data_IF_441340218529
#
_entry.id   IF_441340218529
#
_cell.length_a   1.000
_cell.length_b   1.000
_cell.length_c   1.000
_cell.angle_alpha   90.00
_cell.angle_beta   90.00
_cell.angle_gamma   90.00
#
_symmetry.space_group_name_H-M   'P 1'
#
loop_
_entity.id
_entity.type
_entity.pdbx_description
1 polymer ?
#
# COMPACT_ATOMS: atom_id res chain seq x y z
N UNK A 1 7.32 -13.50 17.04
CA UNK A 1 7.24 -14.32 15.84
C UNK A 1 7.23 -13.76 14.82
N UNK A 2 8.21 -14.40 14.34
CA UNK A 2 8.72 -13.66 12.62
C UNK A 2 7.52 -14.19 11.76
N UNK A 3 7.19 -13.85 11.22
CA UNK A 3 6.21 -13.76 9.98
C UNK A 3 7.16 -14.53 8.88
N UNK A 4 6.85 -15.68 8.78
CA UNK A 4 7.92 -16.24 7.44
C UNK A 4 7.58 -16.03 5.84
N UNK A 5 7.77 -15.34 5.48
CA UNK A 5 7.96 -14.61 4.35
C UNK A 5 8.38 -15.31 3.21
N UNK A 6 7.44 -15.68 1.94
CA UNK A 6 7.70 -16.42 1.14
C UNK A 6 8.55 -15.75 -0.29
N UNK A 7 8.82 -16.19 -1.28
CA UNK A 7 10.07 -15.65 -2.03
C UNK A 7 9.53 -15.45 -3.71
N UNK A 8 9.70 -14.71 -4.16
CA UNK A 8 9.59 -15.29 -5.82
C UNK A 8 9.80 -14.40 -6.73
N UNK A 9 10.00 -14.31 -8.13
CA UNK A 9 11.12 -13.58 -8.67
C UNK A 9 9.87 -12.74 -10.15
N UNK A 10 10.74 -11.65 -10.83
CA UNK A 10 10.36 -10.62 -11.46
C UNK A 10 10.56 -10.33 -12.68
N UNK A 11 9.89 -10.15 -13.36
CA UNK A 11 10.12 -9.53 -15.21
C UNK A 11 9.96 -8.00 -15.59
N UNK A 12 10.67 -7.64 -16.46
CA UNK A 12 10.93 -6.51 -16.53
C UNK A 12 9.76 -4.67 -16.24
N UNK A 13 10.61 -3.58 -16.03
CA UNK A 13 9.92 -2.37 -15.41
C UNK A 13 9.50 -2.06 -17.23
N UNK A 14 8.54 -1.37 -17.45
CA UNK A 14 8.40 -0.61 -18.68
C UNK A 14 7.74 0.83 -18.50
N UNK A 15 9.23 1.54 -19.21
CA UNK A 15 8.86 3.30 -18.29
C UNK A 15 7.30 3.60 -19.57
N UNK A 16 6.16 4.16 -18.66
CA UNK A 16 5.13 4.46 -19.58
C UNK A 16 5.30 6.18 -19.44
N UNK A 17 4.76 6.74 -20.32
CA UNK A 17 4.95 7.88 -21.39
C UNK A 17 3.40 8.86 -20.53
N UNK A 18 3.55 9.53 -19.49
CA UNK A 18 2.86 10.81 -19.18
C UNK A 18 1.45 11.19 -19.05
N UNK A 19 0.79 10.31 -19.91
CA UNK A 19 -0.88 10.36 -19.90
C UNK A 19 -1.79 10.02 -18.74
N UNK A 20 -0.81 9.80 -17.66
CA UNK A 20 -1.51 9.64 -16.39
C UNK A 20 -1.82 10.92 -15.50
N UNK A 21 -1.37 11.97 -15.39
CA UNK A 21 -1.47 13.28 -14.39
C UNK A 21 -2.79 14.26 -15.68
N UNK A 22 -3.98 13.80 -15.59
CA UNK A 22 -5.25 14.74 -15.27
C UNK A 22 -6.20 14.18 -15.00
N UNK A 23 -7.09 13.59 -13.78
CA UNK A 23 -8.50 13.61 -13.38
C UNK A 23 -8.64 15.39 -13.15
N UNK A 24 -10.39 15.71 -14.33
CA UNK A 24 -11.63 16.17 -14.66
C UNK A 24 -11.88 16.63 -15.60
N UNK A 25 -12.47 15.90 -16.21
CA UNK A 25 -13.87 16.35 -16.39
C UNK A 25 -14.90 15.17 -16.49
N UNK A 26 -15.94 15.80 -15.91
CA UNK A 26 -16.84 15.06 -15.84
C UNK A 26 -18.16 14.75 -17.46
N UNK A 27 -17.85 13.24 -17.45
CA UNK A 27 -18.80 12.65 -18.40
C UNK A 27 -19.45 11.68 -18.27
N UNK A 28 -20.61 11.98 -18.60
CA UNK A 28 -21.69 10.23 -18.56
C UNK A 28 -21.26 9.01 -18.83
N UNK A 29 -20.10 8.55 -19.09
CA UNK A 29 -19.67 7.83 -19.71
C UNK A 29 -19.08 6.41 -18.36
N UNK A 30 -19.40 7.32 -17.44
CA UNK A 30 -18.67 6.65 -16.45
C UNK A 30 -19.28 5.15 -15.78
N UNK A 31 -20.69 5.13 -15.89
CA UNK A 31 -21.58 3.80 -16.03
C UNK A 31 -20.44 2.67 -16.76
N UNK A 32 -20.09 2.78 -18.13
CA UNK A 32 -19.60 2.33 -18.90
C UNK A 32 -17.88 1.66 -18.44
N UNK A 33 -17.36 2.94 -17.47
CA UNK A 33 -16.21 2.90 -16.99
C UNK A 33 -15.77 1.38 -15.12
N UNK A 34 -17.03 1.41 -15.38
CA UNK A 34 -17.80 1.14 -13.40
C UNK A 34 -17.34 -1.05 -14.27
N UNK A 35 -18.02 -1.16 -15.41
CA UNK A 35 -17.83 -2.22 -16.02
C UNK A 35 -16.57 -2.81 -16.79
N UNK A 36 -15.12 -1.52 -16.94
CA UNK A 36 -14.01 -1.89 -17.09
C UNK A 36 -12.71 -2.34 -15.40
N UNK A 37 -13.38 -2.12 -14.67
CA UNK A 37 -12.44 -2.10 -13.18
C UNK A 37 -13.28 -3.24 -12.08
N UNK A 38 -13.87 -4.27 -13.24
CA UNK A 38 -14.63 -5.49 -11.98
C UNK A 38 -12.82 -5.62 -10.88
N UNK A 39 -13.30 -5.94 -9.78
CA UNK A 39 -12.92 -6.02 -8.06
C UNK A 39 -11.67 -5.11 -8.35
N UNK A 40 -11.64 -3.67 -8.78
CA UNK A 40 -10.63 -2.48 -8.36
C UNK A 40 -11.39 -1.91 -6.95
N UNK A 41 -10.36 -1.34 -6.24
CA UNK A 41 -10.86 -0.46 -5.35
C UNK A 41 -10.32 0.97 -5.91
N UNK A 42 -11.23 1.57 -6.10
CA UNK A 42 -11.60 2.98 -6.65
C UNK A 42 -12.01 4.16 -5.66
N UNK A 43 -11.81 4.26 -4.51
CA UNK A 43 -12.40 4.72 -3.49
C UNK A 43 -13.09 6.10 -3.53
N UNK A 44 -14.17 5.95 -4.65
CA UNK A 44 -14.98 6.66 -4.91
C UNK A 44 -16.29 6.87 -4.62
N UNK A 45 -16.71 6.21 -3.65
CA UNK A 45 -17.33 5.93 -2.45
C UNK A 45 -17.45 6.91 -1.44
N UNK A 46 -16.57 7.56 -1.16
CA UNK A 46 -16.60 8.00 0.33
C UNK A 46 -15.79 7.27 1.17
N UNK A 47 -15.39 6.23 1.18
CA UNK A 47 -15.14 4.99 2.17
C UNK A 47 -13.34 4.67 2.36
N UNK A 48 -12.96 3.86 2.68
CA UNK A 48 -11.62 2.79 2.78
C UNK A 48 -11.84 1.98 2.17
N UNK A 49 -13.24 1.42 1.65
CA UNK A 49 -13.68 0.03 0.69
C UNK A 49 -13.26 -1.08 1.69
N UNK A 50 -13.55 -0.76 3.28
CA UNK A 50 -13.05 -2.05 3.72
C UNK A 50 -11.43 -2.00 3.91
N UNK A 51 -10.78 -1.34 3.66
CA UNK A 51 -9.34 -1.28 4.21
C UNK A 51 -9.18 -0.82 5.77
N UNK A 52 -8.03 -1.43 6.22
CA UNK A 52 -7.70 -1.01 7.60
C UNK A 52 -6.14 -0.97 8.15
N UNK A 53 -5.94 -0.28 9.20
CA UNK A 53 -5.06 -0.26 9.63
C UNK A 53 -4.53 -1.83 10.20
N UNK A 54 -3.40 -1.96 9.79
CA UNK A 54 -2.53 -3.85 10.64
C UNK A 54 -1.88 -3.35 11.45
N UNK A 55 -0.85 -2.84 11.35
CA UNK A 55 0.05 -2.81 12.76
C UNK A 55 1.07 -1.29 12.04
N UNK A 56 1.72 -0.47 13.20
CA UNK A 56 2.55 0.64 12.83
C UNK A 56 3.33 -0.19 13.97
N UNK A 57 4.77 0.10 13.14
CA UNK A 57 5.43 -0.45 13.37
C UNK A 57 7.36 -0.12 13.02
N UNK A 58 8.34 -0.27 13.61
CA UNK A 58 9.74 -0.08 13.78
C UNK A 58 10.24 -1.20 12.59
N UNK A 59 10.35 -0.29 11.40
CA UNK A 59 11.21 -0.95 10.20
C UNK A 59 12.40 -1.40 10.35
N UNK A 60 13.22 -1.04 11.37
CA UNK A 60 15.00 -1.13 11.52
C UNK A 60 15.25 -1.79 12.83
N UNK A 61 14.26 -2.33 13.62
CA UNK A 61 13.70 -3.29 14.35
C UNK A 61 13.08 -4.29 14.19
N UNK A 62 12.94 -5.28 13.16
CA UNK A 62 11.76 -6.89 12.93
C UNK A 62 11.23 -6.09 12.81
N UNK A 63 10.51 -5.34 12.47
CA UNK A 63 8.92 -5.13 12.31
C UNK A 63 7.95 -4.84 13.58
N UNK A 64 8.85 -4.71 14.11
CA UNK A 64 8.39 -4.60 15.93
C UNK A 64 7.17 -3.42 16.22
N UNK A 65 5.95 -3.87 16.75
CA UNK A 65 4.84 -3.29 17.04
C UNK A 65 5.70 -1.55 17.82
N UNK A 66 4.72 -0.60 16.90
CA UNK A 66 5.28 0.53 17.69
C UNK A 66 3.62 0.88 18.91
N UNK A 67 4.41 1.45 19.87
CA UNK A 67 3.04 1.98 20.92
C UNK A 67 3.28 3.69 20.73
N UNK A 68 2.41 3.83 19.76
CA UNK A 68 1.68 5.41 19.28
C UNK A 68 1.16 5.79 21.21
N UNK A 69 1.32 7.17 20.99
CA UNK A 69 0.87 8.10 21.70
C UNK A 69 -0.32 8.82 21.57
N UNK A 70 -0.25 9.38 19.88
CA UNK A 70 -0.95 10.27 19.21
C UNK A 70 -1.06 9.89 17.70
N UNK A 71 -1.88 9.68 16.95
CA UNK A 71 -2.31 10.65 15.46
C UNK A 71 -2.23 10.14 14.60
N UNK A 72 -2.16 8.84 14.45
CA UNK A 72 -2.92 7.83 13.15
C UNK A 72 -4.01 8.24 12.85
N UNK A 73 -4.45 8.23 11.13
CA UNK A 73 -5.90 8.19 10.79
C UNK A 73 -5.60 7.38 9.50
N UNK A 74 -6.90 6.48 9.05
CA UNK A 74 -7.18 6.32 7.57
C UNK A 74 -8.21 6.81 7.02
N UNK A 75 -8.22 7.31 6.31
CA UNK A 75 -9.80 7.92 5.78
C UNK A 75 -9.34 7.50 4.15
N UNK A 76 -10.75 8.04 3.69
CA UNK A 76 -11.10 8.68 2.07
C UNK A 76 -10.48 9.93 2.24
N UNK A 77 -9.58 10.26 0.85
CA UNK A 77 -9.17 11.49 0.60
C UNK A 77 -9.58 12.11 -0.54
N UNK A 78 -10.95 13.07 -0.62
CA UNK A 78 -11.78 13.64 -2.17
C UNK A 78 -12.18 12.27 -2.22
N UNK A 79 -12.43 11.37 -2.60
CA UNK A 79 -13.13 10.51 -3.24
C UNK A 79 -12.54 9.68 -3.88
N UNK A 80 -10.74 9.85 -4.12
CA UNK A 80 -10.11 9.03 -5.17
C UNK A 80 -9.09 8.31 -4.59
N UNK A 81 -9.14 8.64 -3.35
CA UNK A 81 -7.48 8.03 -2.78
C UNK A 81 -7.83 7.54 -0.91
N UNK A 82 -7.28 6.09 -0.49
CA UNK A 82 -6.71 5.66 1.04
C UNK A 82 -5.88 6.44 0.93
N UNK A 83 -6.05 7.25 2.68
CA UNK A 83 -5.35 8.25 2.99
C UNK A 83 -4.84 7.58 4.21
N UNK A 84 -3.57 7.24 4.70
CA UNK A 84 -2.87 6.96 5.51
C UNK A 84 -2.21 8.28 6.13
N UNK A 85 -2.63 8.69 7.04
CA UNK A 85 -2.17 10.13 7.54
C UNK A 85 -1.36 9.96 9.05
N UNK A 86 -0.55 10.99 9.49
CA UNK A 86 -0.13 10.96 10.81
C UNK A 86 -0.43 12.32 11.03
N UNK A 87 -0.66 12.97 11.88
CA UNK A 87 -0.64 14.46 12.59
C UNK A 87 -0.72 14.63 13.68
N UNK A 88 0.07 14.90 14.82
CA UNK A 88 1.38 14.66 14.29
C UNK A 88 1.60 12.99 15.10
N UNK A 89 2.26 12.21 14.15
CA UNK A 89 2.71 10.96 14.81
C UNK A 89 4.39 11.13 15.50
N UNK A 90 2.99 10.64 17.13
CA UNK A 90 4.02 10.95 17.93
C UNK A 90 4.66 9.23 18.78
N UNK A 91 5.87 8.93 18.28
CA UNK A 91 5.90 7.57 19.34
C UNK A 91 6.66 8.38 20.58
N UNK A 92 6.75 6.96 21.31
CA UNK A 92 6.93 6.87 22.46
C UNK A 92 8.35 6.42 22.64
N UNK A 93 8.93 6.09 22.10
CA UNK A 93 10.50 5.95 21.97
C UNK A 93 11.51 6.94 21.59
N UNK A 94 12.03 6.99 21.98
CA UNK A 94 13.22 8.08 21.08
C UNK A 94 14.20 7.70 20.63
N UNK A 95 14.49 6.29 20.29
CA UNK A 95 15.39 5.99 19.22
C UNK A 95 14.63 5.43 17.90
N UNK A 96 13.33 5.94 17.63
CA UNK A 96 12.60 5.66 16.63
C UNK A 96 12.83 6.94 15.72
N UNK A 97 13.27 6.18 14.55
CA UNK A 97 13.76 7.61 13.32
C UNK A 97 12.73 7.12 12.19
N UNK A 98 11.80 5.85 11.84
CA UNK A 98 10.90 5.56 11.03
C UNK A 98 9.93 4.83 11.31
N UNK A 99 8.67 4.92 10.69
CA UNK A 99 7.11 4.37 11.26
C UNK A 99 7.05 3.62 9.61
N UNK A 100 7.18 1.97 9.91
CA UNK A 100 6.34 1.77 8.81
C UNK A 100 5.06 1.40 9.61
N UNK A 101 4.30 1.42 8.42
CA UNK A 101 2.72 1.20 8.47
C UNK A 101 2.26 0.16 7.25
N UNK A 102 1.81 -1.06 7.91
CA UNK A 102 1.00 -2.08 7.29
C UNK A 102 -0.46 -1.77 6.91
N UNK A 103 -1.01 -1.69 5.87
CA UNK A 103 -2.38 -1.38 5.50
C UNK A 103 -3.00 -3.02 4.63
N UNK A 104 -3.75 -3.28 5.33
CA UNK A 104 -4.77 -4.64 5.36
C UNK A 104 -5.97 -4.10 4.22
N UNK A 105 -6.11 -4.79 3.01
CA UNK A 105 -7.39 -5.01 2.49
C UNK A 105 -8.88 -5.55 2.95
N UNK A 106 -9.90 -6.10 3.00
CA UNK A 106 -11.00 -6.39 3.15
C UNK A 106 -10.40 -7.89 2.84
N UNK A 107 -11.30 -8.97 3.30
CA UNK A 107 -11.17 -9.93 2.79
C UNK A 107 -11.67 -10.64 1.65
N UNK A 108 -10.85 -10.86 0.68
CA UNK A 108 -10.95 -10.87 -0.97
C UNK A 108 -11.35 -12.45 -1.16
N UNK A 109 -11.40 -13.22 -0.39
CA UNK A 109 -11.34 -15.10 -0.68
C UNK A 109 -13.04 -15.25 -1.55
N UNK A 110 -13.65 -14.30 -1.18
CA UNK A 110 -15.19 -14.47 -1.85
C UNK A 110 -14.98 -13.58 -3.60
N UNK A 111 -14.33 -12.66 -3.22
CA UNK A 111 -14.57 -11.64 -4.33
C UNK A 111 -13.58 -12.63 -5.59
N UNK A 112 -14.74 -12.65 -6.98
CA UNK A 112 -14.49 -13.59 -8.16
C UNK A 112 -13.16 -12.43 -9.04
N UNK A 113 -13.33 -11.61 -8.53
CA UNK A 113 -12.42 -10.36 -9.53
C UNK A 113 -10.88 -10.48 -8.82
N UNK A 114 -10.59 -11.22 -8.10
CA UNK A 114 -9.37 -11.09 -7.13
C UNK A 114 -8.76 -12.85 -7.50
N UNK A 115 -9.33 -13.69 -8.08
CA UNK A 115 -9.03 -14.86 -7.78
C UNK A 115 -8.44 -15.42 -8.96
N UNK A 116 -7.43 -16.04 -9.19
CA UNK A 116 -6.67 -16.50 -10.33
C UNK A 116 -6.00 -15.57 -11.10
N UNK A 117 -5.55 -14.39 -10.45
CA UNK A 117 -4.86 -12.57 -10.65
C UNK A 117 -3.62 -13.67 -11.36
N UNK A 118 -2.87 -12.82 -11.90
CA UNK A 118 -1.23 -12.67 -12.36
C UNK A 118 -0.85 -11.67 -11.42
N UNK A 119 -1.32 -10.70 -10.76
CA UNK A 119 -0.85 -9.66 -9.62
C UNK A 119 -1.61 -8.56 -9.62
N UNK A 120 -1.35 -7.45 -9.19
CA UNK A 120 -1.86 -6.52 -8.97
C UNK A 120 -1.17 -5.54 -8.84
N UNK A 121 -2.10 -4.16 -9.53
CA UNK A 121 -1.55 -2.84 -9.84
C UNK A 121 -2.42 -1.72 -8.93
N UNK A 122 -1.18 -0.62 -8.69
CA UNK A 122 -2.00 0.41 -7.82
C UNK A 122 -1.52 1.49 -8.10
N UNK A 123 -2.22 2.52 -7.98
CA UNK A 123 -1.12 4.05 -7.62
C UNK A 123 -0.84 4.79 -6.22
N UNK A 124 0.40 5.28 -6.09
CA UNK A 124 0.74 5.76 -4.88
C UNK A 124 1.48 6.95 -4.98
N UNK A 125 1.40 8.01 -4.08
CA UNK A 125 1.96 9.60 -3.55
C UNK A 125 2.27 9.10 -2.24
N UNK A 126 3.35 9.62 -1.60
CA UNK A 126 3.56 10.07 -0.29
C UNK A 126 3.68 11.57 -0.40
N UNK A 127 2.71 12.05 0.32
CA UNK A 127 2.72 13.30 0.14
C UNK A 127 3.70 13.60 1.27
N UNK A 128 4.66 15.05 1.02
CA UNK A 128 5.14 15.61 2.53
C UNK A 128 4.93 17.25 2.45
N UNK A 129 4.87 17.57 3.85
CA UNK A 129 4.74 18.62 4.37
C UNK A 129 5.74 19.10 5.39
N UNK A 130 6.69 19.68 5.87
CA UNK A 130 7.15 19.70 6.94
C UNK A 130 7.46 21.21 7.43
N UNK A 131 6.55 22.27 8.32
CA UNK A 131 6.54 23.30 8.34
C UNK A 131 8.07 23.78 9.63
N UNK A 132 9.01 22.59 9.59
CA UNK A 132 9.92 22.65 10.36
C UNK A 132 11.44 22.53 9.66
N UNK A 133 11.40 22.73 8.13
CA UNK A 133 12.43 22.46 7.15
C UNK A 133 13.10 20.80 7.03
N UNK A 134 12.24 19.72 7.44
CA UNK A 134 13.32 18.35 7.55
C UNK A 134 13.24 18.23 6.52
N UNK A 135 14.81 17.79 5.78
CA UNK A 135 14.83 17.16 4.99
C UNK A 135 14.18 15.82 4.41
N UNK A 136 13.27 15.20 3.73
CA UNK A 136 12.71 14.10 3.01
C UNK A 136 13.85 13.24 2.82
N UNK A 137 14.41 11.73 3.20
CA UNK A 137 14.85 11.01 2.72
C UNK A 137 14.75 9.64 2.79
N UNK A 138 14.18 8.84 2.45
CA UNK A 138 13.73 7.53 2.52
C UNK A 138 12.51 7.39 2.52
N UNK A 139 11.44 7.67 2.37
CA UNK A 139 10.26 7.06 1.75
C UNK A 139 10.22 5.82 1.23
N UNK A 140 9.84 4.41 1.94
CA UNK A 140 10.18 3.51 1.37
C UNK A 140 8.60 2.85 0.98
N UNK A 141 7.97 1.68 0.08
CA UNK A 141 7.37 1.31 -0.13
C UNK A 141 7.33 -0.03 -0.42
N UNK A 142 6.66 -1.49 -0.32
CA UNK A 142 6.74 -2.85 -1.05
C UNK A 142 5.19 -3.24 -1.26
N UNK A 143 5.29 -4.02 -2.31
CA UNK A 143 4.03 -4.48 -2.50
C UNK A 143 3.70 -6.03 -1.88
N UNK A 144 2.29 -6.26 -0.55
CA UNK A 144 2.39 -7.96 -0.83
C UNK A 144 1.32 -8.15 -0.68
N UNK A 145 0.98 -9.47 -0.64
CA UNK A 145 -0.43 -10.07 -0.39
C UNK A 145 0.07 -11.34 0.21
N UNK A 146 -1.40 -11.74 0.84
CA UNK A 146 -1.69 -12.95 1.53
C UNK A 146 -2.60 -13.61 0.44
N UNK A 147 -1.63 -15.01 0.37
CA UNK A 147 -2.87 -16.18 -0.29
C UNK A 147 -3.51 -17.08 0.71
N UNK A 148 -4.05 -17.72 0.80
CA UNK A 148 -4.18 -19.17 1.40
C UNK A 148 -4.48 -20.10 0.54
N UNK A 149 -3.58 -21.04 0.65
CA UNK A 149 -3.24 -22.60 0.20
C UNK A 149 -4.30 -23.46 -0.03
N UNK A 150 -4.03 -24.61 -0.97
CA UNK A 150 -5.37 -25.88 -1.26
C UNK A 150 -5.64 -26.50 0.44
N UNK A 151 -4.26 -26.28 1.08
CA UNK A 151 -4.59 -27.01 2.00
C UNK A 151 -5.58 -25.95 3.65
N UNK A 152 -6.05 -24.60 2.69
CA UNK A 152 -6.55 -23.89 4.06
C UNK A 152 -5.34 -22.82 5.18
N UNK A 153 -4.56 -22.84 4.57
CA UNK A 153 -2.83 -21.97 5.31
C UNK A 153 -2.83 -21.06 4.76
N UNK A 154 -3.13 -19.42 5.39
CA UNK A 154 -2.74 -18.67 5.13
C UNK A 154 -1.15 -17.84 5.26
N UNK A 155 -0.34 -17.74 3.78
CA UNK A 155 0.88 -17.12 3.94
C UNK A 155 1.20 -15.99 3.16
N UNK A 156 2.17 -14.98 3.63
CA UNK A 156 2.18 -13.74 3.27
C UNK A 156 3.50 -13.61 1.95
N UNK A 157 2.99 -13.34 0.86
CA UNK A 157 4.28 -13.08 0.03
C UNK A 157 4.15 -11.46 -0.34
N UNK A 158 5.83 -11.41 -0.49
CA UNK A 158 6.05 -9.84 -0.42
C UNK A 158 6.78 -9.87 -2.19
N UNK A 159 6.99 -8.76 -2.74
CA UNK A 159 7.81 -8.70 -3.72
C UNK A 159 9.04 -9.08 -3.40
N UNK A 160 9.46 -9.68 -4.31
CA UNK A 160 11.17 -9.87 -4.64
C UNK A 160 11.80 -9.48 -5.83
N UNK A 161 13.15 -9.78 -5.82
CA UNK A 161 13.73 -9.64 -7.44
C UNK A 161 15.19 -10.25 -7.19
N UNK A 162 15.54 -11.36 -7.88
CA UNK A 162 16.48 -12.13 -7.63
C UNK A 162 17.26 -12.31 -5.70
N UNK A 163 15.89 -13.18 -5.63
CA UNK A 163 15.72 -13.57 -3.83
C UNK A 163 15.68 -12.44 -2.95
N UNK A 164 15.85 -11.29 -3.26
CA UNK A 164 15.59 -10.37 -2.40
C UNK A 164 14.55 -9.12 -2.45
N UNK A 165 13.95 -9.00 -1.29
CA UNK A 165 12.62 -8.47 -0.97
C UNK A 165 12.86 -7.04 -2.24
N UNK A 166 12.22 -6.52 -2.55
CA UNK A 166 12.04 -5.11 -3.48
C UNK A 166 11.21 -4.17 -2.64
N UNK A 167 11.91 -3.11 -2.04
CA UNK A 167 11.50 -1.86 -1.40
C UNK A 167 11.86 -0.59 -2.45
N UNK A 168 10.78 -0.26 -2.86
CA UNK A 168 10.90 0.87 -3.94
C UNK A 168 10.88 2.81 -3.00
N UNK A 169 12.05 2.83 -3.74
CA UNK A 169 12.38 4.41 -3.41
C UNK A 169 11.35 4.97 -3.70
N UNK A 170 10.36 6.04 -2.82
CA UNK A 170 9.18 6.65 -3.25
C UNK A 170 9.93 8.46 -2.95
N UNK A 171 9.53 8.90 -4.37
CA UNK A 171 9.78 10.48 -4.31
C UNK A 171 8.67 11.16 -3.27
N UNK A 172 8.18 11.64 -2.12
CA UNK A 172 7.58 13.09 -2.12
C UNK A 172 6.86 13.75 -2.96
N UNK A 173 5.67 13.96 -3.01
CA UNK A 173 4.88 14.56 -4.09
C UNK A 173 5.07 14.44 -5.08
N UNK A 174 4.93 12.98 -5.67
CA UNK A 174 5.21 12.68 -7.03
C UNK A 174 4.04 11.12 -6.72
N UNK A 175 3.56 11.18 -8.04
CA UNK A 175 2.79 10.30 -7.78
C UNK A 175 3.24 8.93 -8.35
N UNK A 176 3.20 7.67 -8.16
CA UNK A 176 3.82 6.49 -8.50
C UNK A 176 2.98 5.29 -8.97
N UNK A 177 3.49 4.55 -10.28
CA UNK A 177 2.80 3.31 -10.27
C UNK A 177 3.25 2.36 -10.12
N UNK A 178 2.80 1.24 -9.24
CA UNK A 178 3.44 -0.14 -9.37
C UNK A 178 2.46 -1.22 -10.21
N UNK A 179 2.92 -2.34 -10.73
CA UNK A 179 2.43 -3.56 -11.35
C UNK A 179 3.13 -4.50 -10.58
N UNK A 180 2.55 -5.71 -10.08
CA UNK A 180 3.86 -6.70 -9.70
C UNK A 180 3.18 -7.91 -9.68
N UNK A 181 3.41 -8.42 -10.65
CA UNK A 181 3.11 -10.19 -11.13
C UNK A 181 3.36 -11.25 -10.34
N UNK A 182 2.69 -12.23 -9.82
CA UNK A 182 2.77 -13.02 -8.68
C UNK A 182 2.05 -14.25 -8.98
N UNK A 183 3.03 -14.87 -9.61
CA UNK A 183 2.47 -16.26 -10.50
C UNK A 183 1.94 -17.34 -9.56
N UNK A 184 1.58 -17.38 -8.15
CA UNK A 184 1.89 -18.05 -7.17
C UNK A 184 -0.25 -18.15 -6.93
N UNK A 185 -0.29 -16.65 -7.51
CA UNK A 185 -2.21 -16.01 -7.21
C UNK A 185 -2.79 -17.09 -8.34
N UNK A 186 -2.20 -17.17 -9.12
CA UNK A 186 -2.99 -17.72 -10.67
C UNK A 186 -2.89 -19.69 -10.98
N UNK A 187 -2.17 -19.82 -9.65
CA UNK A 187 -2.27 -21.62 -9.52
C UNK A 187 -3.19 -21.90 -8.56
N UNK A 188 -3.48 -23.07 -9.35
CA UNK A 188 -5.14 -23.88 -8.70
C UNK A 188 -4.90 -23.86 -7.46
N UNK A 189 -6.49 -23.91 -6.51
CA UNK A 189 -6.57 -23.99 -4.97
C UNK A 189 -5.90 -22.68 -4.71
N UNK A 190 -5.35 -21.96 -4.93
CA UNK A 190 -4.92 -20.73 -3.94
C UNK A 190 -5.74 -19.90 -4.35
N UNK A 191 -5.89 -19.00 -3.47
CA UNK A 191 -6.87 -17.71 -3.16
C UNK A 191 -6.47 -17.03 -2.22
N UNK A 192 -6.74 -15.42 -3.52
CA UNK A 192 -6.24 -14.29 -2.38
C UNK A 192 -7.18 -14.13 -1.87
N UNK A 193 -6.31 -14.09 -0.33
CA UNK A 193 -7.20 -13.30 0.97
C UNK A 193 -7.20 -11.85 1.28
N UNK A 194 -6.15 -11.62 1.12
CA UNK A 194 -5.69 -10.15 1.79
C UNK A 194 -4.47 -9.57 0.77
N UNK A 195 -4.73 -8.25 0.25
CA UNK A 195 -3.83 -7.25 -0.40
C UNK A 195 -2.99 -6.74 0.99
N UNK A 196 -1.69 -6.79 1.05
CA UNK A 196 -1.35 -5.94 2.34
C UNK A 196 -0.07 -5.20 1.78
N UNK A 197 0.04 -3.83 2.27
CA UNK A 197 0.70 -3.00 1.66
C UNK A 197 1.55 -2.13 3.03
N UNK A 198 2.82 -2.26 2.64
CA UNK A 198 3.82 -1.97 3.60
C UNK A 198 4.90 -0.87 3.07
N UNK A 199 4.60 0.25 3.93
CA UNK A 199 4.87 1.84 3.54
C UNK A 199 5.63 2.39 4.94
N UNK A 200 7.36 2.99 4.22
CA UNK A 200 7.45 3.37 5.54
C UNK A 200 7.93 4.76 5.03
N UNK A 201 7.61 5.20 6.41
CA UNK A 201 7.76 6.71 6.70
C UNK A 201 9.04 7.51 7.89
N UNK A 202 9.86 7.82 6.29
CA UNK A 202 11.13 8.40 7.73
C UNK A 202 10.61 9.15 8.56
N UNK A 203 11.64 9.43 9.97
CA UNK A 203 12.06 10.70 10.27
C UNK A 203 10.64 10.74 11.48
N UNK A 204 10.22 9.97 12.23
CA UNK A 204 9.57 10.14 13.67
C UNK A 204 9.86 10.97 14.91
N UNK A 205 9.45 12.06 15.55
CA UNK A 205 9.50 12.57 16.10
C UNK A 205 8.80 12.10 17.41
N UNK A 206 9.58 12.39 19.29
CA UNK A 206 8.92 12.66 20.02
C UNK A 206 8.02 13.82 20.65
N UNK A 207 8.60 15.25 19.79
CA UNK A 207 7.88 16.05 19.97
C UNK A 207 7.20 16.73 18.48
N UNK A 208 6.14 17.60 18.98
CA UNK A 208 5.12 18.31 17.85
C UNK A 208 5.78 18.96 17.08
N UNK A 209 6.36 18.79 15.89
CA UNK A 209 6.68 19.40 14.56
C UNK A 209 5.32 19.46 13.52
N UNK A 210 4.46 19.45 13.85
CA UNK A 210 3.35 20.26 12.78
C UNK A 210 2.82 18.88 11.76
N UNK A 211 2.03 18.84 11.29
CA UNK A 211 1.55 17.92 10.04
C UNK A 211 2.32 17.24 9.40
N UNK A 212 3.18 15.93 9.40
CA UNK A 212 3.33 15.20 8.82
C UNK A 212 3.18 14.89 7.73
N UNK A 213 3.12 14.31 6.36
CA UNK A 213 2.23 14.22 5.04
C UNK A 213 1.74 13.55 5.25
N UNK A 214 0.71 12.37 4.35
CA UNK A 214 0.08 11.62 4.18
C UNK A 214 0.62 10.35 2.93
N UNK A 215 0.30 9.50 2.91
CA UNK A 215 0.35 8.51 2.10
C UNK A 215 -1.21 8.34 1.44
N UNK A 216 -0.95 8.61 -0.10
CA UNK A 216 -2.19 8.40 -0.64
C UNK A 216 -2.10 7.16 -1.61
N UNK A 217 -3.04 6.08 -1.36
CA UNK A 217 -3.12 5.07 -2.06
C UNK A 217 -4.46 4.95 -3.11
N UNK A 218 -4.20 5.04 -4.77
CA UNK A 218 -5.15 5.48 -5.32
C UNK A 218 -5.92 3.97 -6.07
N UNK A 219 -6.22 4.45 -7.19
CA UNK A 219 -6.90 2.93 -7.68
C UNK A 219 -5.83 1.55 -7.51
N UNK A 220 -6.10 0.54 -7.08
CA UNK A 220 -5.67 -0.17 -6.61
C UNK A 220 -6.64 -1.94 -7.40
N UNK A 221 -6.08 -2.50 -8.42
CA UNK A 221 -7.07 -3.54 -9.78
C UNK A 221 -5.55 -5.00 -9.60
N UNK A 222 -6.62 -5.88 -9.69
CA UNK A 222 -6.48 -7.27 -10.06
C UNK A 222 -5.48 -7.22 -11.42
N UNK A 223 -4.14 -8.33 -11.68
CA UNK A 223 -3.97 -8.47 -13.32
C UNK A 223 -4.05 -9.48 -13.46
N UNK A 224 -5.26 -9.62 -14.39
CA UNK A 224 -5.32 -11.15 -15.02
C UNK A 224 -4.98 -11.53 -16.24
#
# INVERSE_FOLDING_TARGET
MADKYEKLDWEEITPITQRTVSALELHPEWLRWLLLHEGCFLFRDGTTQGWTLEQLFDPYNGDTPLKILTGFTLSNSQNRALAAAASPLTVRDKGITACGIYLLSPDLTKEEAWQGIKGYRLALQANWLSPCYLVHKGYKFQMQVVLTDPKGKDHTFAEAHAGQFVMHDIKPNLPHQFEWTLTQAGQPGWKVKHLRLRMITPYVHSYECGMYGKWLVGEICPVR
#
